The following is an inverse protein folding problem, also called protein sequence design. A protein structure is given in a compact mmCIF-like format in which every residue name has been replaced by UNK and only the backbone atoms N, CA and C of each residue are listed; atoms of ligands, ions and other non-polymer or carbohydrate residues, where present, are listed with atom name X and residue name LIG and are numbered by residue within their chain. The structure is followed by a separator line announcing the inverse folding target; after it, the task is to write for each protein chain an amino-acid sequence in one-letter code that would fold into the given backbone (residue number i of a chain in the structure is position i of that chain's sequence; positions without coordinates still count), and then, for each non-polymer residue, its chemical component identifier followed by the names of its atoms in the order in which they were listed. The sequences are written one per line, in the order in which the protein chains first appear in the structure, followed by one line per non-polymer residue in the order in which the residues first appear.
data_IF_017048926634
#
_entry.id   IF_017048926634
#
_cell.length_a   1.000
_cell.length_b   1.000
_cell.length_c   1.000
_cell.angle_alpha   90.00
_cell.angle_beta   90.00
_cell.angle_gamma   90.00
#
_symmetry.space_group_name_H-M   'P 1'
#
loop_
_entity.id
_entity.type
_entity.pdbx_description
1 polymer ?
#
# COMPACT_ATOMS: atom_id res chain seq x y z
N UNK A 1 24.29 -14.94 -0.15
CA UNK A 1 23.10 -14.52 -1.36
C UNK A 1 21.67 -15.47 -1.31
N UNK A 2 21.05 -15.00 -0.94
CA UNK A 2 19.37 -15.50 -1.38
C UNK A 2 18.74 -15.56 -2.40
N UNK A 3 18.46 -16.02 -3.02
CA UNK A 3 17.84 -15.65 -4.74
C UNK A 3 16.55 -16.18 -4.79
N UNK A 4 15.77 -15.52 -4.57
CA UNK A 4 13.94 -16.48 -4.40
C UNK A 4 13.98 -17.45 -3.15
N UNK A 5 14.62 -17.47 -1.98
CA UNK A 5 14.49 -18.60 -1.19
C UNK A 5 13.44 -19.16 -0.93
N UNK A 6 12.34 -18.70 -0.78
CA UNK A 6 10.54 -18.55 -0.37
C UNK A 6 9.83 -18.76 -1.17
N UNK A 7 9.86 -18.65 -2.69
CA UNK A 7 9.35 -18.48 -3.88
C UNK A 7 8.34 -19.48 -3.68
N UNK A 8 8.57 -20.35 -3.85
CA UNK A 8 7.98 -22.28 -4.08
C UNK A 8 7.17 -22.94 -2.64
N UNK A 9 7.38 -22.14 -1.63
CA UNK A 9 6.53 -22.61 -0.14
C UNK A 9 5.22 -21.80 0.01
N UNK A 10 4.25 -22.52 0.78
CA UNK A 10 2.54 -22.14 1.28
C UNK A 10 3.10 -20.85 2.24
N UNK A 11 2.29 -19.91 2.14
CA UNK A 11 2.30 -19.17 2.73
C UNK A 11 2.49 -19.04 4.40
N UNK A 12 2.22 -20.01 4.98
CA UNK A 12 2.54 -20.42 6.47
C UNK A 12 3.53 -20.77 6.60
N UNK A 13 4.55 -21.63 6.26
CA UNK A 13 5.63 -21.98 6.05
C UNK A 13 6.64 -20.51 5.57
N UNK A 14 6.05 -20.01 4.90
CA UNK A 14 6.79 -18.63 4.49
C UNK A 14 7.03 -18.08 5.12
N UNK A 15 6.08 -17.44 6.05
CA UNK A 15 5.88 -17.04 7.35
C UNK A 15 7.18 -17.26 8.61
N UNK A 16 6.82 -18.25 8.51
CA UNK A 16 7.87 -19.20 9.82
C UNK A 16 9.44 -19.11 9.49
N UNK A 17 9.73 -19.10 8.32
CA UNK A 17 10.71 -19.31 7.53
C UNK A 17 11.31 -18.12 7.76
N UNK A 18 11.22 -16.86 7.20
CA UNK A 18 11.21 -15.63 7.76
C UNK A 18 11.76 -14.62 8.95
N UNK A 19 11.01 -14.98 9.70
CA UNK A 19 10.85 -15.06 11.06
C UNK A 19 11.94 -15.58 11.86
N UNK A 20 12.79 -17.18 11.12
CA UNK A 20 13.55 -17.46 11.63
C UNK A 20 15.00 -17.24 10.86
N UNK A 21 15.02 -16.99 9.35
CA UNK A 21 15.78 -16.38 8.63
C UNK A 21 16.76 -14.58 9.61
N UNK A 22 15.89 -14.12 9.83
CA UNK A 22 15.80 -13.35 10.35
C UNK A 22 16.40 -13.06 11.67
N UNK A 23 15.70 -13.60 12.29
CA UNK A 23 16.56 -14.32 13.70
C UNK A 23 17.96 -14.62 13.76
N UNK A 24 18.44 -15.53 12.52
CA UNK A 24 19.79 -15.90 12.58
C UNK A 24 20.59 -14.87 11.64
N UNK A 25 20.35 -14.05 11.08
CA UNK A 25 21.09 -13.27 10.33
C UNK A 25 21.28 -11.96 11.47
N UNK A 26 20.56 -11.76 12.85
CA UNK A 26 20.97 -10.56 13.77
C UNK A 26 21.54 -11.74 14.76
N UNK A 27 21.42 -12.77 15.23
CA UNK A 27 22.22 -13.48 16.13
C UNK A 27 23.83 -13.25 15.60
N UNK A 28 23.57 -13.84 14.08
CA UNK A 28 25.07 -13.86 13.75
C UNK A 28 25.83 -12.29 13.52
N UNK A 29 24.99 -11.54 13.00
CA UNK A 29 25.52 -10.49 12.44
C UNK A 29 25.53 -10.35 11.08
N UNK A 30 24.94 -11.26 10.44
CA UNK A 30 25.20 -11.49 9.03
C UNK A 30 25.11 -10.59 7.66
N UNK A 31 26.21 -10.12 7.28
CA UNK A 31 25.45 -9.64 5.97
C UNK A 31 24.77 -10.24 4.66
N UNK A 32 23.95 -10.00 4.35
CA UNK A 32 22.85 -10.88 3.45
C UNK A 32 22.63 -10.14 2.40
N UNK A 33 22.39 -10.75 0.88
CA UNK A 33 21.79 -9.74 0.27
C UNK A 33 20.53 -11.23 -0.21
N UNK A 34 19.55 -10.50 -0.60
CA UNK A 34 18.04 -11.42 -0.08
C UNK A 34 17.56 -11.14 -2.07
N UNK A 35 17.23 -11.57 -2.58
CA UNK A 35 16.93 -11.37 -3.98
C UNK A 35 15.23 -11.79 -4.09
N UNK A 36 14.37 -11.00 -3.95
CA UNK A 36 12.83 -11.46 -3.52
C UNK A 36 11.89 -10.62 -4.91
N UNK A 37 10.70 -10.93 -5.12
CA UNK A 37 9.65 -10.88 -6.03
C UNK A 37 8.28 -9.93 -4.93
N UNK A 38 8.33 -10.84 -3.48
CA UNK A 38 7.57 -10.54 -3.04
C UNK A 38 7.88 -9.38 -1.92
N UNK A 39 7.08 -8.45 -1.72
CA UNK A 39 6.78 -7.10 -1.51
C UNK A 39 7.24 -7.29 0.48
N UNK A 40 6.41 -8.31 0.80
CA UNK A 40 6.05 -8.42 2.26
C UNK A 40 7.65 -8.94 2.71
N UNK A 41 8.18 -9.85 2.14
CA UNK A 41 9.41 -10.22 2.20
C UNK A 41 10.47 -9.42 2.26
N UNK A 42 10.34 -8.67 0.79
CA UNK A 42 10.99 -7.06 1.41
C UNK A 42 11.07 -6.20 2.00
N UNK A 43 9.78 -5.91 2.75
CA UNK A 43 9.64 -4.83 3.58
C UNK A 43 9.97 -5.56 5.30
N UNK A 44 9.94 -6.62 5.38
CA UNK A 44 9.87 -7.33 6.73
C UNK A 44 11.13 -7.50 7.69
N UNK A 45 12.25 -8.39 6.25
CA UNK A 45 13.61 -8.81 6.30
C UNK A 45 14.63 -8.32 6.24
N UNK A 46 14.44 -6.83 5.36
CA UNK A 46 15.05 -6.22 5.19
C UNK A 46 15.69 -4.76 5.82
N UNK A 47 17.00 -4.64 6.42
CA UNK A 47 17.93 -3.17 6.70
C UNK A 47 17.48 -1.95 5.53
N UNK A 48 18.58 -2.57 4.42
CA UNK A 48 17.98 -1.74 3.38
C UNK A 48 17.72 -2.62 1.86
N UNK A 49 16.44 -1.42 1.22
CA UNK A 49 15.83 -2.14 0.27
C UNK A 49 16.49 -1.59 -1.43
N UNK A 50 16.78 -2.41 -1.85
CA UNK A 50 17.14 -1.57 -3.34
C UNK A 50 15.57 -2.25 -4.83
N UNK A 51 14.87 -1.71 -5.06
CA UNK A 51 13.88 -1.69 -5.77
C UNK A 51 14.67 -1.47 -7.37
N UNK A 52 14.11 -2.82 -8.11
CA UNK A 52 14.67 -2.63 -9.67
C UNK A 52 13.57 -2.90 -10.51
N UNK A 53 14.08 -2.50 -11.68
CA UNK A 53 13.13 -2.24 -12.85
C UNK A 53 14.10 -2.50 -13.98
N UNK A 54 14.07 -3.40 -14.98
CA UNK A 54 14.71 -3.36 -16.08
C UNK A 54 16.05 -3.20 -16.08
N UNK A 55 16.52 -4.23 -14.88
CA UNK A 55 17.80 -3.78 -14.97
C UNK A 55 18.42 -2.41 -14.05
N UNK A 56 17.78 -1.33 -14.09
CA UNK A 56 18.20 -0.41 -13.08
C UNK A 56 17.27 -0.06 -11.70
N UNK A 57 18.70 0.58 -10.37
CA UNK A 57 17.46 0.51 -9.03
C UNK A 57 16.92 1.62 -9.72
N UNK A 58 15.44 1.92 -9.16
CA UNK A 58 14.25 2.92 -9.61
C UNK A 58 14.79 3.46 -8.19
N UNK A 59 14.75 2.71 -6.78
CA UNK A 59 14.85 3.26 -5.80
C UNK A 59 15.52 2.63 -4.57
N UNK A 60 16.24 3.46 -3.57
CA UNK A 60 16.61 2.78 -2.75
C UNK A 60 16.78 2.72 -1.08
N UNK A 61 16.23 2.77 0.19
CA UNK A 61 16.10 3.12 1.41
C UNK A 61 15.59 1.98 2.20
N UNK A 62 15.30 2.47 3.48
CA UNK A 62 14.98 1.47 4.36
C UNK A 62 13.35 1.35 4.60
N UNK A 63 12.45 0.03 5.02
CA UNK A 63 10.93 -0.31 4.26
C UNK A 63 10.56 1.02 4.49
N UNK A 64 10.24 2.14 5.55
CA UNK A 64 9.26 3.25 5.95
C UNK A 64 9.55 3.89 4.52
N UNK A 65 10.83 4.35 4.42
CA UNK A 65 10.83 5.20 3.44
C UNK A 65 10.75 4.82 1.65
N UNK A 66 10.60 3.82 1.15
CA UNK A 66 9.93 2.76 -0.08
C UNK A 66 8.39 2.66 0.34
N UNK A 67 7.61 2.62 1.28
CA UNK A 67 6.06 2.46 1.39
C UNK A 67 5.63 3.65 1.91
N UNK A 68 6.46 4.82 2.21
CA UNK A 68 5.40 5.86 2.56
C UNK A 68 6.08 7.21 1.52
N UNK A 69 7.31 7.34 0.50
CA UNK A 69 7.73 8.12 -0.19
C UNK A 69 8.07 7.24 -1.22
N UNK A 70 6.98 6.53 -2.29
CA UNK A 70 7.62 6.25 -3.34
C UNK A 70 7.99 7.48 -4.82
N UNK A 71 9.02 6.96 -5.31
CA UNK A 71 9.58 8.07 -6.49
C UNK A 71 8.83 8.43 -7.55
N UNK A 72 8.27 6.94 -8.09
CA UNK A 72 7.51 7.37 -9.44
C UNK A 72 6.26 6.36 -9.25
N UNK A 73 5.60 6.49 -10.31
CA UNK A 73 4.33 4.91 -10.53
C UNK A 73 4.70 3.63 -10.18
N UNK A 74 5.57 3.52 -10.87
CA UNK A 74 6.38 1.81 -10.69
C UNK A 74 6.43 1.63 -9.23
N UNK A 75 7.37 2.17 -8.66
CA UNK A 75 7.56 2.39 -7.17
C UNK A 75 6.52 2.16 -6.30
N UNK A 76 5.85 3.32 -6.39
CA UNK A 76 3.79 3.16 -5.38
C UNK A 76 3.61 1.75 -5.87
N UNK A 77 3.19 1.37 -7.72
CA UNK A 77 2.72 0.15 -8.01
C UNK A 77 3.35 -0.91 -7.34
N UNK A 78 4.27 -1.13 -7.41
CA UNK A 78 5.34 -2.26 -7.05
C UNK A 78 5.38 -2.56 -5.28
N UNK A 79 5.66 -1.34 -4.66
CA UNK A 79 5.58 -1.57 -2.93
C UNK A 79 4.27 -1.20 -2.38
N UNK A 80 3.38 -0.74 -2.53
CA UNK A 80 1.66 -0.71 -2.02
C UNK A 80 0.92 -0.98 -3.18
N UNK A 81 -0.24 -1.55 -2.69
CA UNK A 81 -1.59 -1.04 -3.81
C UNK A 81 -2.44 0.44 -3.02
N UNK A 82 -1.29 1.18 -3.91
CA UNK A 82 -1.94 2.60 -3.91
C UNK A 82 -3.06 3.10 -4.53
N UNK A 83 -4.15 4.10 -4.71
CA UNK A 83 -4.53 4.90 -5.88
C UNK A 83 -3.73 5.48 -6.05
N UNK A 84 -3.42 5.58 -7.64
CA UNK A 84 -2.91 6.27 -8.10
C UNK A 84 -3.71 7.13 -9.26
N UNK A 85 -3.91 8.44 -9.21
CA UNK A 85 -4.45 9.16 -9.81
C UNK A 85 -4.27 9.98 -10.48
N UNK A 86 -4.46 10.46 -11.61
CA UNK A 86 -3.97 11.28 -12.49
C UNK A 86 -4.04 12.93 -12.22
N UNK A 87 -3.47 13.94 -12.80
CA UNK A 87 -3.66 15.23 -12.20
C UNK A 87 -5.31 16.03 -12.14
N UNK A 88 -5.67 15.51 -12.91
CA UNK A 88 -7.27 16.04 -13.23
C UNK A 88 -7.95 15.20 -12.42
N UNK A 89 -7.75 13.87 -11.65
CA UNK A 89 -8.70 12.93 -11.19
C UNK A 89 -8.64 13.90 -9.34
N UNK A 90 -7.23 13.97 -9.29
CA UNK A 90 -6.59 14.62 -7.85
C UNK A 90 -7.56 15.88 -7.56
N UNK A 91 -7.34 16.60 -8.67
CA UNK A 91 -7.90 17.74 -8.54
C UNK A 91 -9.64 17.97 -8.45
N UNK A 92 -10.05 16.82 -8.92
CA UNK A 92 -11.68 16.74 -8.58
C UNK A 92 -12.12 16.31 -7.77
N UNK A 93 -10.96 15.46 -7.03
CA UNK A 93 -11.14 14.57 -5.91
C UNK A 93 -10.86 15.54 -4.65
N UNK A 94 -9.92 16.41 -4.78
CA UNK A 94 -9.52 17.00 -3.52
C UNK A 94 -10.32 18.77 -3.62
N UNK A 95 -10.86 19.17 -5.11
CA UNK A 95 -11.23 20.76 -4.80
C UNK A 95 -10.02 21.74 -4.84
N UNK A 96 -8.87 20.88 -5.32
CA UNK A 96 -8.41 22.42 -5.30
C UNK A 96 -6.93 21.84 -6.65
N UNK A 97 -5.98 22.68 -7.08
CA UNK A 97 -5.50 22.36 -8.41
C UNK A 97 -4.48 21.81 -7.74
N UNK A 98 -3.79 19.96 -8.40
CA UNK A 98 -3.00 19.04 -8.28
C UNK A 98 -2.47 19.34 -9.86
N UNK A 99 -0.94 19.44 -9.86
CA UNK A 99 -0.37 19.84 -11.00
C UNK A 99 0.16 18.43 -11.89
N UNK A 100 0.32 17.29 -10.89
CA UNK A 100 1.21 16.30 -10.80
C UNK A 100 0.31 14.76 -10.79
N UNK A 101 0.70 14.13 -10.73
CA UNK A 101 0.26 12.63 -10.69
C UNK A 101 0.59 12.34 -9.37
N UNK A 102 -0.76 11.90 -8.18
CA UNK A 102 -0.33 11.55 -6.98
C UNK A 102 -0.99 9.99 -6.94
N UNK A 103 -0.23 9.92 -5.71
CA UNK A 103 -0.36 8.09 -5.30
C UNK A 103 -1.29 8.20 -3.38
N UNK A 104 -1.97 7.54 -3.15
CA UNK A 104 -2.86 7.80 -1.79
C UNK A 104 -2.73 6.34 -1.30
N UNK A 105 -2.73 6.05 -0.05
CA UNK A 105 -2.77 4.96 0.60
C UNK A 105 -3.80 4.43 0.60
N UNK A 106 -4.36 3.11 0.70
CA UNK A 106 -5.90 2.70 0.69
C UNK A 106 -6.25 2.93 2.42
N UNK A 107 -5.02 2.75 3.18
CA UNK A 107 -5.12 2.81 4.96
C UNK A 107 -5.40 4.29 5.25
N UNK A 108 -4.57 5.20 4.26
CA UNK A 108 -4.79 6.42 4.66
C UNK A 108 -5.85 7.73 4.84
N UNK A 109 -6.85 6.72 3.56
CA UNK A 109 -8.30 7.18 3.32
C UNK A 109 -8.96 6.26 4.60
N UNK A 110 -9.83 6.99 5.14
CA UNK A 110 -10.34 7.33 6.37
C UNK A 110 -12.13 7.22 5.72
N UNK A 111 -12.90 6.25 6.49
CA UNK A 111 -14.41 6.03 5.85
C UNK A 111 -15.03 6.79 6.99
N UNK A 112 -16.01 7.78 7.18
CA UNK A 112 -16.74 8.48 7.90
C UNK A 112 -18.16 8.40 7.86
N UNK A 113 -18.99 8.92 8.69
CA UNK A 113 -20.51 8.52 8.50
C UNK A 113 -20.70 10.56 8.37
N UNK A 114 -19.85 11.38 8.58
CA UNK A 114 -19.77 12.70 8.56
C UNK A 114 -18.50 13.37 7.89
N UNK A 115 -18.51 14.13 7.05
CA UNK A 115 -17.05 14.81 5.95
C UNK A 115 -17.63 15.78 5.05
N UNK A 116 -17.07 16.09 4.26
CA UNK A 116 -16.92 16.89 3.12
C UNK A 116 -17.09 16.18 1.71
N UNK A 117 -15.96 14.83 1.68
CA UNK A 117 -16.36 14.17 0.68
C UNK A 117 -17.37 13.15 0.65
N UNK A 118 -18.21 12.93 0.34
CA UNK A 118 -19.36 12.15 -0.26
C UNK A 118 -18.52 11.01 -1.41
N UNK A 119 -18.82 9.72 -0.33
CA UNK A 119 -18.34 8.74 -1.40
C UNK A 119 -19.80 7.48 -1.80
N UNK A 120 -19.76 6.52 -2.65
CA UNK A 120 -20.92 5.31 -2.36
C UNK A 120 -19.94 3.94 -2.59
N UNK A 121 -20.45 3.20 -1.20
CA UNK A 121 -19.49 1.82 -1.80
C UNK A 121 -19.68 1.22 -2.53
N UNK A 122 -18.97 0.69 -3.96
CA UNK A 122 -19.30 -0.24 -5.07
C UNK A 122 -19.43 -1.58 -4.41
N UNK A 123 -18.26 -1.66 -4.21
CA UNK A 123 -18.04 -3.62 -3.41
C UNK A 123 -17.24 -3.41 -2.45
N UNK A 124 -17.17 -4.47 -1.56
CA UNK A 124 -16.07 -4.79 -0.62
C UNK A 124 -15.38 -6.39 -0.40
N UNK A 125 -14.52 -6.27 0.30
CA UNK A 125 -13.82 -7.69 0.25
C UNK A 125 -13.33 -7.76 1.56
N UNK A 126 -13.34 -8.79 2.41
CA UNK A 126 -12.56 -9.25 3.34
C UNK A 126 -11.64 -10.10 3.17
N UNK A 127 -10.33 -9.29 4.02
CA UNK A 127 -9.36 -9.60 3.90
C UNK A 127 -8.94 -10.33 5.49
N UNK A 128 -9.46 -10.70 5.59
CA UNK A 128 -9.32 -10.85 7.42
C UNK A 128 -9.04 -9.72 8.60
N UNK A 129 -8.34 -9.42 8.52
CA UNK A 129 -7.95 -8.20 9.76
C UNK A 129 -8.17 -6.57 9.15
N UNK A 130 -8.62 -7.00 7.54
CA UNK A 130 -8.89 -5.50 6.63
C UNK A 130 -9.98 -5.30 5.95
N UNK A 131 -10.91 -4.84 5.90
CA UNK A 131 -11.94 -4.81 4.79
C UNK A 131 -11.47 -3.76 3.92
N UNK A 132 -11.47 -4.34 2.90
CA UNK A 132 -11.25 -3.73 1.36
C UNK A 132 -12.70 -3.16 0.89
N UNK A 133 -12.45 -1.94 0.79
CA UNK A 133 -13.54 -0.80 -0.44
C UNK A 133 -13.69 -0.40 -1.87
N UNK A 134 -14.27 -0.77 -2.55
CA UNK A 134 -13.88 0.20 -3.36
C UNK A 134 -15.02 0.98 -3.20
N UNK A 135 -15.13 2.72 -3.36
CA UNK A 135 -15.33 3.74 -3.34
C UNK A 135 -15.55 4.53 -4.19
N UNK A 136 -16.54 4.89 -5.26
CA UNK A 136 -16.75 6.29 -5.99
C UNK A 136 -16.93 7.48 -5.52
N UNK A 137 -16.32 8.29 -5.77
CA UNK A 137 -16.23 9.86 -4.91
C UNK A 137 -16.01 10.71 -6.21
N UNK A 138 -16.93 11.67 -6.74
CA UNK A 138 -16.57 12.67 -7.29
C UNK A 138 -16.61 12.05 -9.15
N UNK A 139 -17.00 11.16 -9.15
CA UNK A 139 -16.72 9.97 -10.47
C UNK A 139 -15.45 9.64 -10.36
N UNK A 140 -14.45 9.93 -9.11
CA UNK A 140 -13.06 8.93 -9.42
C UNK A 140 -13.28 7.41 -8.34
N UNK A 141 -12.98 6.48 -8.43
CA UNK A 141 -12.36 5.07 -8.29
C UNK A 141 -11.59 4.95 -7.05
N UNK A 142 -11.91 4.72 -5.95
CA UNK A 142 -10.56 4.54 -4.73
C UNK A 142 -10.76 3.15 -3.92
N UNK A 143 -9.76 2.48 -3.52
CA UNK A 143 -9.85 1.45 -2.66
C UNK A 143 -9.67 2.19 -1.74
N UNK A 144 -10.08 1.11 -0.16
CA UNK A 144 -9.75 2.24 0.90
C UNK A 144 -9.86 1.12 1.92
N UNK A 145 -8.74 0.86 2.53
CA UNK A 145 -8.57 -0.01 3.59
C UNK A 145 -8.89 0.20 5.02
N UNK A 146 -10.17 -0.40 5.80
CA UNK A 146 -10.55 -0.20 7.08
C UNK A 146 -9.98 -1.09 7.83
N UNK A 147 -9.64 -1.10 9.18
CA UNK A 147 -9.32 -2.33 10.37
C UNK A 147 -11.10 -2.89 10.66
N UNK A 148 -10.99 -4.23 10.18
CA UNK A 148 -11.98 -5.59 10.50
C UNK A 148 -11.97 -5.88 11.99
N UNK A 149 -12.97 -4.75 12.60
CA UNK A 149 -13.01 -4.48 14.23
C UNK A 149 -14.14 -5.37 14.56
N UNK A 150 -15.18 -5.20 14.04
CA UNK A 150 -16.50 -5.44 14.24
C UNK A 150 -17.67 -6.05 13.55
N UNK A 151 -18.39 -6.84 13.49
CA UNK A 151 -19.65 -6.51 12.17
C UNK A 151 -20.07 -5.43 12.18
N UNK A 152 -20.38 -4.70 13.46
CA UNK A 152 -20.81 -3.56 12.70
C UNK A 152 -20.41 -2.02 11.73
N UNK A 153 -18.60 -2.73 11.57
CA UNK A 153 -18.13 -1.91 10.38
C UNK A 153 -18.18 -2.05 9.21
N UNK A 154 -19.38 -2.84 9.14
CA UNK A 154 -19.35 -3.58 7.60
C UNK A 154 -20.39 -2.60 7.01
N UNK A 155 -19.62 -1.78 5.71
CA UNK A 155 -20.41 -0.85 5.17
C UNK A 155 -21.27 -1.63 3.57
N UNK A 156 -22.32 -2.02 3.68
CA UNK A 156 -23.14 -2.82 2.33
C UNK A 156 -22.45 -2.39 1.41
N UNK A 157 -22.50 -2.62 -0.23
CA UNK A 157 -22.58 -2.06 -1.43
C UNK A 157 -23.83 -1.18 -1.92
N UNK A 158 -23.47 0.15 -2.74
CA UNK A 158 -24.50 0.91 -2.56
C UNK A 158 -24.68 1.63 -1.35
N UNK A 159 -23.77 1.43 -0.60
CA UNK A 159 -24.06 2.58 1.10
C UNK A 159 -23.04 3.96 1.31
N UNK A 160 -23.78 5.00 0.90
CA UNK A 160 -23.65 6.44 1.07
C UNK A 160 -22.15 6.24 2.25
N UNK A 161 -21.36 6.58 1.77
CA UNK A 161 -20.10 7.08 3.23
C UNK A 161 -19.48 8.29 2.84
N UNK A 162 -18.73 9.03 3.92
CA UNK A 162 -17.53 9.99 3.47
C UNK A 162 -16.31 9.67 3.78
N UNK A 163 -15.92 10.45 3.32
CA UNK A 163 -14.01 9.90 3.12
C UNK A 163 -13.44 11.35 3.44
N UNK A 164 -12.55 11.18 4.60
CA UNK A 164 -11.48 12.01 4.30
C UNK A 164 -9.81 11.71 4.22
N UNK A 165 -9.37 12.75 3.30
CA UNK A 165 -8.16 12.43 2.85
C UNK A 165 -7.75 13.41 3.25
N UNK A 166 -6.70 13.40 4.28
CA UNK A 166 -5.66 14.22 4.83
C UNK A 166 -4.81 14.99 3.47
N UNK A 167 -4.61 16.11 3.13
CA UNK A 167 -3.68 16.81 2.52
C UNK A 167 -1.79 15.92 2.43
N UNK A 168 -1.25 15.61 3.59
CA UNK A 168 -0.46 14.77 3.93
C UNK A 168 -0.22 13.26 3.14
N UNK A 169 -1.58 13.35 2.88
CA UNK A 169 -1.56 11.58 2.54
C UNK A 169 -1.60 11.44 1.35
N UNK A 170 -1.51 12.76 0.26
CA UNK A 170 -0.93 12.63 -1.53
C UNK A 170 0.35 12.82 -1.42
N UNK A 171 1.02 11.72 -1.98
CA UNK A 171 2.24 11.63 -3.01
C UNK A 171 2.60 12.03 -4.20
N UNK A 172 2.85 12.99 -4.52
CA UNK A 172 3.50 13.54 -5.47
C UNK A 172 4.14 12.54 -6.66
N UNK A 173 4.13 12.10 -7.50
CA UNK A 173 4.89 11.40 -8.58
C UNK A 173 5.52 11.73 -9.55
N UNK A 174 6.56 11.72 -9.76
CA UNK A 174 7.37 12.24 -10.91
C UNK A 174 6.93 11.37 -12.62
#
# INVERSE_FOLDING_TARGET
LLDEPLSALDARIRKNLREQIRAIQRELSLTTIFVTHDQEEALTMSDRIFLMNQGRIVQSGDAETLYTAPVDVFAAGFIGNYNLLEADDATRLMQRPINSRVAIRPESIQLSLTGELEGEVRSHSLLGNVIRYRVQARGVDLVVDVLNRSADDLHPDGRRVTLNIEPSALCALN
#
